data_IF_651106868304
#
_entry.id   IF_651106868304
#
_cell.length_a   1.000
_cell.length_b   1.000
_cell.length_c   1.000
_cell.angle_alpha   90.00
_cell.angle_beta   90.00
_cell.angle_gamma   90.00
#
_symmetry.space_group_name_H-M   'P 1'
#
loop_
_entity.id
_entity.type
_entity.pdbx_description
1 polymer ?
#
# COMPACT_ATOMS: atom_id res chain seq x y z
N UNK A 1 -51.76 -12.82 1.26
CA UNK A 1 -50.13 -12.59 1.90
C UNK A 1 -48.44 -12.56 1.57
N UNK A 2 -48.48 -13.37 1.16
CA UNK A 2 -47.46 -13.34 0.07
C UNK A 2 -46.33 -12.82 -0.78
N UNK A 3 -46.97 -12.06 -1.30
CA UNK A 3 -46.32 -11.01 -2.54
C UNK A 3 -45.63 -9.80 -1.56
N UNK A 4 -46.09 -8.97 -0.77
CA UNK A 4 -45.69 -7.81 0.26
C UNK A 4 -44.31 -8.38 0.78
N UNK A 5 -44.33 -9.64 1.11
CA UNK A 5 -42.67 -10.18 2.02
C UNK A 5 -41.77 -10.38 0.23
N UNK A 6 -42.34 -10.80 -0.18
CA UNK A 6 -41.11 -10.87 -1.62
C UNK A 6 -41.01 -9.42 -2.18
N UNK A 7 -41.69 -8.76 -2.39
CA UNK A 7 -41.10 -7.45 -2.60
C UNK A 7 -40.17 -6.94 -0.98
N UNK A 8 -40.35 -7.19 -0.05
CA UNK A 8 -39.87 -6.68 1.13
C UNK A 8 -37.93 -7.21 0.87
N UNK A 9 -38.07 -8.77 0.97
CA UNK A 9 -36.86 -8.95 0.46
C UNK A 9 -36.03 -8.56 -0.83
N UNK A 10 -36.77 -8.59 -1.39
CA UNK A 10 -35.84 -7.74 -2.64
C UNK A 10 -35.26 -6.45 -2.60
N UNK A 11 -36.12 -5.72 -2.10
CA UNK A 11 -35.27 -4.24 -1.72
C UNK A 11 -34.79 -4.41 -0.56
N UNK A 12 -34.39 -5.55 0.49
CA UNK A 12 -33.32 -5.31 1.86
C UNK A 12 -32.45 -6.00 0.79
N UNK A 13 -32.51 -6.69 -0.11
CA UNK A 13 -30.94 -7.52 -1.06
C UNK A 13 -30.59 -6.70 -1.94
N UNK A 14 -31.51 -5.70 -2.50
CA UNK A 14 -31.15 -4.72 -3.44
C UNK A 14 -30.25 -3.74 -2.46
N UNK A 15 -30.67 -3.19 -1.43
CA UNK A 15 -29.93 -2.40 -0.46
C UNK A 15 -28.72 -3.12 0.48
N UNK A 16 -28.58 -4.47 1.08
CA UNK A 16 -27.54 -4.77 1.15
C UNK A 16 -26.46 -5.08 -0.02
N UNK A 17 -26.75 -5.70 -1.37
CA UNK A 17 -26.00 -5.66 -2.09
C UNK A 17 -24.98 -4.78 -2.86
N UNK A 18 -26.22 -3.03 -2.45
CA UNK A 18 -25.96 -1.83 -2.67
C UNK A 18 -24.73 -1.65 -1.88
N UNK A 19 -24.82 -1.49 -0.76
CA UNK A 19 -23.47 -1.57 0.63
C UNK A 19 -22.83 -2.05 0.42
N UNK A 20 -22.77 -3.35 0.14
CA UNK A 20 -21.63 -4.09 -0.12
C UNK A 20 -20.72 -3.95 -1.32
N UNK A 21 -21.17 -3.49 -2.49
CA UNK A 21 -20.82 -3.05 -3.89
C UNK A 21 -20.19 -2.00 -3.44
N UNK A 22 -20.40 -0.57 -2.85
CA UNK A 22 -20.10 0.50 -2.43
C UNK A 22 -18.36 0.15 -1.27
N UNK A 23 -18.97 -0.57 -0.57
CA UNK A 23 -17.78 -0.87 0.50
C UNK A 23 -16.54 -1.32 -0.52
N UNK A 24 -16.63 -2.39 -1.39
CA UNK A 24 -15.55 -3.15 -2.14
C UNK A 24 -15.20 -1.97 -3.26
N UNK A 25 -15.82 -0.78 -3.97
CA UNK A 25 -15.03 0.00 -3.99
C UNK A 25 -14.16 0.51 -3.69
N UNK A 26 -14.59 1.49 -2.39
CA UNK A 26 -13.63 1.92 -1.47
C UNK A 26 -12.47 1.04 -0.87
N UNK A 27 -12.04 0.12 -1.06
CA UNK A 27 -11.05 -0.50 -0.19
C UNK A 27 -9.82 -0.03 -1.07
N UNK A 28 -8.67 0.16 -0.13
CA UNK A 28 -7.40 0.23 -0.69
C UNK A 28 -6.68 -0.29 -1.19
N UNK A 29 -6.53 -0.22 -2.66
CA UNK A 29 -5.67 -1.04 -3.30
C UNK A 29 -4.08 -1.13 -2.76
N UNK A 30 -3.72 -3.07 -2.20
CA UNK A 30 -2.32 -3.02 -2.20
C UNK A 30 -1.71 -3.31 -3.30
N UNK A 31 -0.61 -2.08 -3.45
CA UNK A 31 0.42 -2.68 -4.61
C UNK A 31 1.47 -3.84 -4.61
N UNK A 32 2.00 -4.25 -2.72
CA UNK A 32 2.95 -4.64 -2.70
C UNK A 32 3.07 -4.29 -1.31
N UNK A 33 3.87 -5.91 -0.34
CA UNK A 33 4.34 -5.54 1.03
C UNK A 33 5.36 -6.41 1.06
N UNK A 34 6.55 -5.85 1.66
CA UNK A 34 7.30 -6.68 2.46
C UNK A 34 8.10 -6.68 3.70
N UNK A 35 8.43 -7.63 4.29
CA UNK A 35 8.09 -7.78 5.68
C UNK A 35 9.56 -8.84 5.84
N UNK A 36 10.53 -8.55 6.98
CA UNK A 36 11.52 -9.66 7.55
C UNK A 36 11.44 -9.53 9.15
N UNK A 37 12.13 -10.39 9.72
CA UNK A 37 12.46 -10.58 10.84
C UNK A 37 14.17 -11.35 11.00
N UNK A 38 15.51 -10.51 11.70
CA UNK A 38 16.11 -10.71 12.07
C UNK A 38 16.45 -11.29 13.31
N UNK A 39 17.18 -12.05 13.79
CA UNK A 39 17.37 -12.13 15.25
C UNK A 39 19.03 -12.05 15.63
N UNK A 40 19.22 -11.69 14.58
CA UNK A 40 21.30 -12.31 14.41
C UNK A 40 21.61 -11.50 13.11
N UNK A 41 22.84 -10.69 13.00
CA UNK A 41 22.75 -9.93 12.19
C UNK A 41 22.61 -9.98 10.34
N UNK A 42 22.51 -9.33 10.20
CA UNK A 42 22.03 -9.76 8.50
C UNK A 42 22.86 -8.43 7.73
N UNK A 43 23.68 -8.53 6.51
CA UNK A 43 23.39 -7.85 5.02
C UNK A 43 23.22 -8.24 4.43
N UNK A 44 21.60 -7.96 3.36
CA UNK A 44 20.70 -8.22 3.04
C UNK A 44 19.94 -7.36 2.51
N UNK A 45 19.81 -7.35 1.05
CA UNK A 45 18.69 -6.75 0.95
C UNK A 45 17.55 -7.66 -0.11
N UNK A 46 15.88 -6.63 -0.06
CA UNK A 46 15.03 -7.45 -0.93
C UNK A 46 13.90 -6.26 -1.37
N UNK A 47 13.32 -6.48 -2.33
CA UNK A 47 12.22 -5.65 -3.34
C UNK A 47 10.95 -6.39 -3.22
N UNK A 48 10.41 -5.18 -3.56
CA UNK A 48 8.54 -5.53 -4.26
C UNK A 48 8.92 -4.47 -5.30
N UNK A 49 8.27 -5.16 -6.39
CA UNK A 49 7.82 -4.05 -7.68
C UNK A 49 6.33 -3.65 -7.64
N UNK A 50 5.76 -2.81 -8.70
CA UNK A 50 4.45 -2.62 -9.03
C UNK A 50 4.28 -1.64 -10.17
N UNK A 51 3.44 -1.41 -10.75
CA UNK A 51 2.85 -0.51 -11.85
C UNK A 51 2.52 -0.05 -11.27
N UNK A 52 2.48 1.62 -11.73
CA UNK A 52 2.10 2.47 -11.49
C UNK A 52 1.68 3.79 -12.56
N UNK A 53 0.77 4.72 -12.12
CA UNK A 53 0.44 5.44 -13.53
C UNK A 53 0.88 7.17 -13.19
N UNK A 54 1.45 7.83 -13.85
CA UNK A 54 1.85 9.14 -13.38
C UNK A 54 0.83 9.72 -12.87
N UNK A 55 1.10 10.87 -11.67
CA UNK A 55 -0.10 11.17 -11.28
C UNK A 55 -1.03 10.74 -10.18
N UNK A 56 -0.27 9.39 -10.01
CA UNK A 56 -1.40 8.58 -9.00
C UNK A 56 -0.36 8.67 -7.68
N UNK A 57 -1.11 8.46 -6.90
CA UNK A 57 -0.70 8.78 -5.29
C UNK A 57 -0.77 8.02 -4.44
N UNK A 58 0.62 7.14 -4.38
CA UNK A 58 0.71 5.80 -3.54
C UNK A 58 0.74 6.06 -1.88
N UNK A 59 0.28 5.28 -0.95
CA UNK A 59 1.30 5.65 0.77
C UNK A 59 1.39 4.58 0.86
N UNK A 60 2.88 4.59 1.73
CA UNK A 60 3.60 3.80 2.28
C UNK A 60 3.13 3.97 4.17
N UNK A 61 3.10 2.12 4.69
CA UNK A 61 2.75 2.39 5.86
C UNK A 61 3.71 1.14 6.06
N UNK A 62 4.73 1.64 7.02
CA UNK A 62 5.63 1.35 7.85
C UNK A 62 6.17 1.16 8.92
N UNK A 63 6.55 0.09 9.68
CA UNK A 63 7.05 -0.31 10.55
C UNK A 63 7.97 -0.80 11.35
N UNK A 64 9.09 -0.55 11.92
CA UNK A 64 10.09 -1.33 12.16
C UNK A 64 10.52 -1.09 13.59
N UNK A 65 11.35 -2.58 14.04
CA UNK A 65 11.96 -2.23 15.48
C UNK A 65 13.00 -2.84 15.19
N UNK A 66 14.02 -1.96 15.09
CA UNK A 66 15.76 -1.89 14.42
C UNK A 66 16.35 -1.70 16.17
N UNK A 67 16.95 -3.39 16.67
CA UNK A 67 17.78 -3.36 17.65
C UNK A 67 19.02 -2.86 17.15
N UNK A 68 19.81 -3.67 16.26
CA UNK A 68 20.90 -3.06 15.85
C UNK A 68 21.37 -2.77 14.03
N UNK A 69 22.42 -2.25 13.80
CA UNK A 69 22.46 -1.75 12.58
C UNK A 69 21.72 -0.90 11.67
N UNK A 70 21.68 -0.74 10.21
CA UNK A 70 20.99 0.20 9.42
C UNK A 70 20.03 -0.49 8.76
N UNK A 71 18.58 -0.03 8.39
CA UNK A 71 17.54 -0.40 7.61
C UNK A 71 17.16 0.73 6.63
N UNK A 72 17.35 0.79 5.63
CA UNK A 72 17.34 1.94 4.89
C UNK A 72 15.94 1.42 3.29
N UNK A 73 14.90 2.21 3.33
CA UNK A 73 14.03 1.72 2.42
C UNK A 73 14.18 2.63 1.40
N UNK A 74 14.20 2.32 0.29
CA UNK A 74 14.01 3.15 -1.00
C UNK A 74 13.08 2.66 -1.97
N UNK A 75 12.25 3.81 -2.82
CA UNK A 75 11.70 3.93 -3.43
C UNK A 75 12.12 4.04 -5.13
N UNK A 76 12.68 3.38 -5.95
CA UNK A 76 13.10 3.50 -7.19
C UNK A 76 12.38 3.61 -8.62
N UNK A 77 12.30 4.21 -9.39
CA UNK A 77 11.42 4.31 -10.63
C UNK A 77 12.56 3.68 -11.81
N UNK A 78 11.17 2.83 -12.34
CA UNK A 78 11.63 2.20 -13.88
C UNK A 78 13.23 2.21 -14.58
N UNK A 79 13.78 3.61 -14.38
CA UNK A 79 14.91 3.97 -15.15
C UNK A 79 15.98 3.66 -13.76
N UNK A 80 15.76 2.97 -12.75
CA UNK A 80 16.72 2.54 -11.44
C UNK A 80 17.09 3.98 -10.53
N UNK A 81 16.26 4.90 -11.15
CA UNK A 81 16.47 6.28 -10.02
C UNK A 81 16.40 5.70 -8.60
N UNK A 82 16.57 6.34 -7.62
CA UNK A 82 16.07 6.79 -6.68
C UNK A 82 15.25 8.04 -6.22
N UNK A 83 13.91 7.73 -5.93
CA UNK A 83 12.88 9.05 -6.34
C UNK A 83 12.27 9.17 -4.68
N UNK A 84 12.65 8.34 -4.08
CA UNK A 84 11.89 8.84 -2.47
C UNK A 84 12.93 7.67 -1.42
N UNK A 85 13.07 8.42 -0.34
CA UNK A 85 13.66 7.44 0.67
C UNK A 85 12.37 7.68 1.78
N UNK A 86 12.06 6.09 2.81
CA UNK A 86 11.01 6.49 3.74
C UNK A 86 12.65 6.79 4.96
N UNK A 87 11.96 7.48 5.78
CA UNK A 87 12.61 7.98 6.99
C UNK A 87 12.82 6.73 8.14
N UNK A 88 13.84 6.51 8.94
CA UNK A 88 13.95 6.18 9.61
C UNK A 88 12.91 6.25 10.87
N UNK A 89 12.17 5.01 11.20
CA UNK A 89 10.87 5.44 12.41
C UNK A 89 10.60 4.10 12.53
N UNK A 90 10.06 3.99 13.94
CA UNK A 90 9.47 2.51 14.60
C UNK A 90 8.01 2.61 13.48
N UNK A 91 7.26 3.45 13.44
CA UNK A 91 6.03 3.63 12.95
C UNK A 91 6.28 4.91 11.22
N UNK A 92 5.69 4.83 10.50
CA UNK A 92 5.44 5.83 9.83
C UNK A 92 4.65 5.61 8.90
N UNK A 93 3.78 6.37 8.09
CA UNK A 93 2.89 6.76 7.01
C UNK A 93 3.59 7.97 6.18
N UNK A 94 3.32 7.40 5.10
CA UNK A 94 4.47 8.47 4.25
C UNK A 94 3.37 8.56 2.56
N UNK A 95 3.63 9.73 2.13
CA UNK A 95 2.68 9.80 0.76
C UNK A 95 3.48 10.09 -0.40
N UNK A 96 3.40 9.57 -1.60
CA UNK A 96 4.32 10.22 -2.53
C UNK A 96 3.10 9.83 -3.80
N UNK A 97 3.50 10.74 -4.76
CA UNK A 97 3.04 10.85 -6.29
C UNK A 97 4.04 10.49 -7.11
N UNK A 98 3.54 9.75 -7.89
CA UNK A 98 4.40 9.00 -9.00
C UNK A 98 4.53 10.01 -10.19
N UNK A 99 5.88 10.82 -10.47
CA UNK A 99 5.61 11.69 -11.80
C UNK A 99 5.44 10.73 -12.90
N UNK A 100 5.74 9.77 -13.01
CA UNK A 100 5.71 8.63 -14.43
C UNK A 100 4.65 7.17 -14.68
N UNK A 101 4.59 6.93 -15.42
CA UNK A 101 4.01 5.89 -15.85
C UNK A 101 5.02 4.70 -15.63
N UNK A 102 5.25 3.64 -15.38
CA UNK A 102 6.04 2.95 -14.67
C UNK A 102 6.17 1.58 -14.03
N UNK A 103 7.12 0.78 -14.06
CA UNK A 103 7.32 -0.17 -13.01
C UNK A 103 8.56 0.81 -11.94
N UNK A 104 7.65 0.68 -10.17
CA UNK A 104 8.61 1.03 -9.44
C UNK A 104 8.93 0.10 -8.67
N UNK A 105 10.15 0.24 -7.97
CA UNK A 105 10.48 -0.94 -7.17
C UNK A 105 11.25 -0.80 -5.85
N UNK A 106 10.00 -0.80 -4.64
CA UNK A 106 10.73 -0.51 -3.73
C UNK A 106 11.53 -1.44 -2.60
N UNK A 107 12.50 -0.99 -2.32
CA UNK A 107 13.85 -1.80 -1.71
C UNK A 107 13.88 -1.48 -0.56
N UNK A 108 14.28 -2.65 0.29
CA UNK A 108 14.92 -2.60 1.93
C UNK A 108 16.23 -3.47 1.92
N UNK A 109 17.56 -2.29 2.26
CA UNK A 109 18.94 -2.83 2.46
C UNK A 109 18.52 -3.08 3.98
N UNK A 110 18.86 -3.76 4.54
CA UNK A 110 19.80 -4.17 5.75
C UNK A 110 21.26 -4.07 5.98
N UNK A 111 21.93 -3.75 6.33
CA UNK A 111 23.21 -3.86 6.99
C UNK A 111 23.46 -3.67 8.51
N UNK A 112 24.36 -4.87 8.65
CA UNK A 112 24.45 -5.85 9.97
C UNK A 112 23.44 -5.55 10.96
N UNK A 113 22.03 -5.32 10.15
CA UNK A 113 20.77 -5.16 10.64
C UNK A 113 20.59 -6.78 11.94
N UNK A 114 19.62 -5.85 12.66
CA UNK A 114 19.45 -6.95 13.97
C UNK A 114 17.80 -6.30 13.94
N UNK A 115 16.35 -6.88 13.90
CA UNK A 115 15.09 -6.62 14.32
C UNK A 115 14.03 -7.16 13.02
N UNK A 116 13.33 -6.17 13.47
CA UNK A 116 11.80 -6.55 12.48
C UNK A 116 11.95 -5.03 11.76
N UNK A 117 11.04 -5.52 10.49
CA UNK A 117 10.27 -4.51 9.38
C UNK A 117 9.36 -4.74 8.72
N UNK A 118 8.47 -4.23 8.20
CA UNK A 118 7.55 -4.10 7.46
C UNK A 118 7.10 -3.15 6.73
N UNK A 119 6.82 -2.98 5.58
CA UNK A 119 6.33 -1.88 4.61
C UNK A 119 5.32 -2.80 3.67
N UNK A 120 4.22 -1.58 3.76
CA UNK A 120 2.60 -2.20 2.81
C UNK A 120 2.71 -0.59 1.76
N UNK A 121 2.64 -0.77 0.60
CA UNK A 121 2.37 -0.05 -0.49
C UNK A 121 1.00 -0.06 -0.68
N UNK A 122 0.03 1.41 -0.58
CA UNK A 122 -1.26 1.22 -1.06
C UNK A 122 -1.12 2.14 -2.31
N UNK A 123 -2.10 1.91 -3.42
CA UNK A 123 -2.65 3.02 -4.38
C UNK A 123 -3.60 4.13 -3.70
N UNK A 124 -3.29 5.27 -2.90
CA UNK A 124 -3.84 5.95 -2.48
C UNK A 124 -5.32 6.59 -3.37
N UNK A 125 -6.16 5.79 -3.17
CA UNK A 125 -7.20 6.29 -4.09
C UNK A 125 -7.69 7.83 -3.65
N UNK A 126 -6.93 8.92 -3.91
CA UNK A 126 -7.42 10.50 -3.15
C UNK A 126 -9.01 10.13 -4.12
N UNK A 127 -10.57 10.90 -3.29
CA UNK A 127 -11.32 10.68 -3.81
C UNK A 127 -12.11 11.15 -5.15
N UNK A 128 -11.72 10.35 -6.29
CA UNK A 128 -11.78 10.73 -7.65
C UNK A 128 -12.90 11.66 -7.19
N UNK A 129 -13.49 12.92 -7.43
CA UNK A 129 -14.38 13.73 -7.03
C UNK A 129 -14.98 13.19 -8.55
N UNK A 130 -15.91 12.57 -8.32
CA UNK A 130 -17.19 12.87 -9.42
C UNK A 130 -17.78 13.70 -9.58
N UNK A 131 -17.03 14.65 -10.33
CA UNK A 131 -18.24 15.57 -11.19
C UNK A 131 -17.78 14.88 -12.33
N UNK A 132 -19.26 14.43 -12.34
CA UNK A 132 -20.66 13.86 -13.30
C UNK A 132 -20.26 15.37 -14.08
N UNK A 133 -19.97 15.56 -15.32
CA UNK A 133 -20.67 16.79 -16.56
C UNK A 133 -21.74 16.54 -17.15
#
# INVERSE_FOLDING_TARGET
MKKKYIILIILVFAVTAGITGVYWLARPTVLGNMSSRYSEQVTTASDISFTGEAGSRIKFVFKSDVLSGNLDVTLYDAAGKAVYTLDNAKELAAYFTLERSGTYTLAASCDNFVGTYKVIVYLDKINTSTASS
#
